data_IF_514567813643
#
_entry.id   IF_514567813643
#
_cell.length_a   1.000
_cell.length_b   1.000
_cell.length_c   1.000
_cell.angle_alpha   90.00
_cell.angle_beta   90.00
_cell.angle_gamma   90.00
#
_symmetry.space_group_name_H-M   'P 1'
#
loop_
_entity.id
_entity.type
_entity.pdbx_description
1 polymer ?
#
# COMPACT_ATOMS: atom_id res chain seq x y z
N UNK A 1 42.98 13.24 27.74
CA UNK A 1 42.19 12.83 28.23
C UNK A 1 40.65 13.70 26.93
N UNK A 2 41.06 13.07 25.94
CA UNK A 2 39.54 13.47 25.38
C UNK A 2 38.47 12.38 25.30
N UNK A 3 37.22 13.24 25.91
CA UNK A 3 36.01 12.53 26.17
C UNK A 3 35.83 12.98 24.35
N UNK A 4 35.42 11.45 23.98
CA UNK A 4 34.70 11.37 22.71
C UNK A 4 32.86 11.75 23.52
N UNK A 5 32.54 12.22 22.57
CA UNK A 5 31.08 12.62 23.29
C UNK A 5 30.27 11.54 22.11
N UNK A 6 29.95 10.67 22.65
CA UNK A 6 29.37 9.56 21.71
C UNK A 6 27.81 10.06 21.54
N UNK A 7 27.95 9.66 19.56
CA UNK A 7 26.69 10.53 19.00
C UNK A 7 25.59 10.48 19.58
N UNK A 8 25.06 11.05 18.74
CA UNK A 8 23.52 11.21 18.76
C UNK A 8 22.14 9.84 18.57
N UNK A 9 22.31 9.64 20.00
CA UNK A 9 20.90 8.59 20.06
C UNK A 9 19.69 9.62 20.47
N UNK A 10 19.25 10.09 19.11
CA UNK A 10 17.98 10.33 19.49
C UNK A 10 17.02 9.27 20.14
N UNK A 11 16.87 9.05 21.78
CA UNK A 11 15.63 8.06 22.68
C UNK A 11 14.80 7.94 21.67
N UNK A 12 14.86 6.64 20.83
CA UNK A 12 13.16 6.45 20.11
C UNK A 12 12.92 6.10 21.52
N UNK A 13 11.60 6.35 21.54
CA UNK A 13 10.53 5.46 22.78
C UNK A 13 9.40 4.89 21.71
N UNK A 14 10.12 3.54 22.09
CA UNK A 14 9.41 2.33 21.18
C UNK A 14 8.07 1.86 22.31
N UNK A 15 6.97 1.08 21.78
CA UNK A 15 5.93 0.95 22.29
C UNK A 15 5.73 -0.95 21.76
N UNK A 16 4.85 -1.44 22.76
CA UNK A 16 4.58 -2.49 22.79
C UNK A 16 3.50 -2.83 21.38
N UNK A 17 3.70 -3.73 20.44
CA UNK A 17 2.61 -4.32 19.32
C UNK A 17 1.13 -3.96 19.72
N UNK A 18 0.86 -4.43 21.06
CA UNK A 18 -0.49 -4.37 21.88
C UNK A 18 -1.02 -2.21 21.48
N UNK A 19 0.09 -1.86 22.08
CA UNK A 19 -0.56 -0.36 22.38
C UNK A 19 -0.21 0.50 20.65
N UNK A 20 0.75 -0.21 19.74
CA UNK A 20 0.67 0.44 18.18
C UNK A 20 -0.61 -0.23 17.79
N UNK A 21 -1.20 -1.16 18.23
CA UNK A 21 -2.42 -1.43 17.35
C UNK A 21 -3.71 -0.63 18.28
N UNK A 22 -3.68 -0.69 19.59
CA UNK A 22 -5.03 0.64 19.48
C UNK A 22 -4.25 2.43 19.32
N UNK A 23 -3.22 2.42 19.19
CA UNK A 23 -2.97 3.86 18.54
C UNK A 23 -3.60 3.63 17.28
N UNK A 24 -3.38 2.83 16.16
CA UNK A 24 -3.30 2.83 14.72
C UNK A 24 -4.53 2.49 14.92
N UNK A 25 -5.73 2.22 15.93
CA UNK A 25 -7.18 1.50 15.62
C UNK A 25 -7.06 -0.19 14.92
N UNK A 26 -6.30 -1.13 15.43
CA UNK A 26 -5.82 -2.28 14.30
C UNK A 26 -5.84 -3.45 15.15
N UNK A 27 -5.90 -4.23 15.03
CA UNK A 27 -5.78 -5.48 15.54
C UNK A 27 -3.54 -5.63 15.67
N UNK A 28 -3.26 -6.31 17.04
CA UNK A 28 -2.25 -6.75 17.11
C UNK A 28 -1.55 -7.53 16.01
N UNK A 29 -2.41 -8.32 15.21
CA UNK A 29 -2.13 -9.81 14.12
C UNK A 29 -1.70 -8.51 13.16
N UNK A 30 -2.48 -7.44 13.15
CA UNK A 30 -1.97 -6.39 11.81
C UNK A 30 -0.91 -5.43 11.99
N UNK A 31 -0.56 -5.13 13.05
CA UNK A 31 0.58 -4.46 13.39
C UNK A 31 1.65 -5.91 13.01
N UNK A 32 1.57 -6.87 13.70
CA UNK A 32 2.92 -8.15 12.95
C UNK A 32 3.10 -8.29 11.93
N UNK A 33 1.97 -8.32 10.83
CA UNK A 33 1.90 -8.65 9.53
C UNK A 33 2.71 -6.95 8.89
N UNK A 34 2.36 -5.63 8.73
CA UNK A 34 3.27 -4.77 8.50
C UNK A 34 4.63 -4.77 9.00
N UNK A 35 5.11 -5.26 10.29
CA UNK A 35 6.00 -5.78 10.19
C UNK A 35 6.73 -6.59 9.79
N UNK A 36 5.83 -7.77 9.38
CA UNK A 36 6.67 -9.16 8.70
C UNK A 36 6.72 -8.72 7.00
N UNK A 37 6.23 -7.44 6.54
CA UNK A 37 6.00 -6.46 5.25
C UNK A 37 7.05 -5.91 5.00
N UNK A 38 7.70 -5.34 6.04
CA UNK A 38 8.89 -4.45 5.91
C UNK A 38 8.36 -3.31 6.06
N UNK A 39 6.97 -2.57 5.60
CA UNK A 39 6.51 -1.27 5.60
C UNK A 39 6.63 -0.30 7.06
N UNK A 40 6.49 -1.64 8.25
CA UNK A 40 6.39 -0.66 9.04
C UNK A 40 8.11 -1.10 9.81
N UNK A 41 8.75 -0.61 9.72
CA UNK A 41 10.28 -1.02 9.92
C UNK A 41 10.12 -1.29 11.89
N UNK A 42 9.97 -0.47 12.78
CA UNK A 42 9.66 -0.52 13.96
C UNK A 42 8.35 0.29 14.58
N UNK A 43 8.61 0.23 15.92
CA UNK A 43 7.30 0.74 16.93
C UNK A 43 7.71 1.49 17.83
N UNK A 44 8.22 2.84 16.78
CA UNK A 44 8.42 3.95 17.25
C UNK A 44 7.43 5.16 17.31
N UNK A 45 6.93 5.52 18.85
CA UNK A 45 5.94 5.85 18.74
C UNK A 45 5.91 7.49 17.76
N UNK A 46 6.48 8.43 17.84
CA UNK A 46 6.36 9.72 16.36
C UNK A 46 5.87 8.69 15.35
N UNK A 47 6.52 7.70 14.84
CA UNK A 47 6.14 6.86 13.44
C UNK A 47 4.60 6.65 13.76
N UNK A 48 4.14 5.90 14.55
CA UNK A 48 3.19 5.50 15.03
C UNK A 48 1.89 6.49 15.23
N UNK A 49 2.01 7.65 15.69
CA UNK A 49 1.72 8.84 15.72
C UNK A 49 1.22 9.52 14.42
N UNK A 50 2.26 9.96 13.45
CA UNK A 50 2.41 10.25 12.42
C UNK A 50 0.86 9.23 11.51
N UNK A 51 1.18 7.90 11.34
CA UNK A 51 0.25 6.55 11.30
C UNK A 51 -1.27 7.17 11.10
N UNK A 52 -1.00 7.31 12.91
CA UNK A 52 -2.50 7.48 13.78
C UNK A 52 -3.49 8.66 13.26
N UNK A 53 -2.71 9.23 12.74
CA UNK A 53 -3.38 11.15 12.34
C UNK A 53 -3.78 11.51 10.75
N UNK A 54 -3.10 10.25 9.80
CA UNK A 54 -3.71 9.87 8.76
C UNK A 54 -4.98 9.90 8.13
N UNK A 55 -5.48 10.63 7.34
CA UNK A 55 -6.91 10.81 6.58
C UNK A 55 -7.31 9.88 6.75
N UNK A 56 -8.74 9.42 6.69
CA UNK A 56 -9.27 7.68 6.30
C UNK A 56 -9.93 8.12 5.30
N UNK A 57 -9.90 7.80 3.90
CA UNK A 57 -10.63 7.54 2.68
C UNK A 57 -11.69 6.75 3.33
N UNK A 58 -12.69 7.71 3.35
CA UNK A 58 -13.81 7.35 3.61
C UNK A 58 -14.44 6.58 1.61
N UNK A 59 -14.58 5.50 1.92
CA UNK A 59 -14.86 5.00 0.17
C UNK A 59 -16.50 4.44 0.27
N UNK A 60 -17.35 5.68 0.16
CA UNK A 60 -18.65 5.34 0.27
C UNK A 60 -18.88 4.73 -1.42
N UNK A 61 -17.85 4.22 -2.03
CA UNK A 61 -18.19 3.18 -3.48
C UNK A 61 -17.51 3.81 -4.39
N UNK A 62 -17.29 4.92 -4.60
CA UNK A 62 -16.74 5.19 -6.05
C UNK A 62 -15.03 5.03 -6.42
N UNK A 63 -14.35 5.04 -5.51
CA UNK A 63 -12.58 4.35 -5.78
C UNK A 63 -12.27 3.16 -5.07
N UNK A 64 -12.32 2.24 -6.42
CA UNK A 64 -11.76 0.84 -6.39
C UNK A 64 -10.60 1.00 -5.36
N UNK A 65 -10.40 0.28 -4.08
CA UNK A 65 -9.35 0.12 -3.71
C UNK A 65 -8.79 -1.36 -3.61
N UNK A 66 -7.33 -1.89 -3.76
CA UNK A 66 -6.97 -3.53 -4.14
C UNK A 66 -6.64 -3.58 -2.55
N UNK A 67 -6.60 -4.88 -2.14
CA UNK A 67 -6.32 -5.50 -0.77
C UNK A 67 -5.31 -6.05 -1.46
N UNK A 68 -4.14 -6.30 -0.68
CA UNK A 68 -3.09 -7.33 -0.53
C UNK A 68 -3.11 -8.41 0.76
N UNK A 69 -2.44 -9.44 0.73
CA UNK A 69 -1.56 -10.07 1.34
C UNK A 69 -0.21 -9.86 1.34
N UNK A 70 0.98 -10.78 2.66
CA UNK A 70 2.42 -10.64 2.01
C UNK A 70 2.46 -11.25 0.93
N UNK A 71 3.71 -10.73 0.34
CA UNK A 71 4.47 -11.47 -0.70
C UNK A 71 4.76 -12.65 -0.80
N UNK A 72 4.45 -13.54 -1.46
CA UNK A 72 4.35 -14.97 -1.67
C UNK A 72 4.31 -15.37 -3.00
N UNK A 73 5.39 -16.37 -3.19
CA UNK A 73 5.55 -16.97 -4.46
C UNK A 73 4.43 -17.82 -5.51
N UNK A 74 4.40 -17.69 -6.12
CA UNK A 74 3.06 -18.02 -7.01
C UNK A 74 3.64 -19.17 -8.05
N UNK A 75 2.64 -20.05 -8.80
CA UNK A 75 3.15 -20.52 -9.87
C UNK A 75 3.42 -19.61 -11.02
N UNK A 76 3.87 -19.78 -12.09
CA UNK A 76 3.97 -19.10 -12.66
C UNK A 76 2.33 -19.38 -13.58
N UNK A 77 1.80 -18.09 -13.48
CA UNK A 77 0.36 -17.63 -15.02
C UNK A 77 0.54 -17.68 -16.33
N UNK A 78 0.33 -18.36 -17.10
CA UNK A 78 0.22 -18.46 -18.37
C UNK A 78 -0.06 -17.15 -19.22
N UNK A 79 -0.58 -16.67 -18.40
CA UNK A 79 -0.30 -15.20 -19.19
C UNK A 79 -0.18 -13.67 -18.46
N UNK A 80 0.31 -13.70 -16.88
CA UNK A 80 0.99 -13.54 -16.38
C UNK A 80 1.98 -13.25 -15.86
N UNK A 81 2.93 -12.83 -16.54
CA UNK A 81 4.81 -12.80 -16.11
C UNK A 81 4.94 -12.79 -14.33
N UNK A 82 4.22 -12.83 -13.47
CA UNK A 82 4.23 -12.63 -12.33
C UNK A 82 4.68 -14.21 -11.33
N UNK A 83 5.70 -13.59 -10.37
CA UNK A 83 6.02 -14.89 -9.94
C UNK A 83 5.92 -14.44 -8.62
N UNK A 84 4.99 -13.57 -8.05
CA UNK A 84 4.54 -13.49 -6.77
C UNK A 84 2.87 -13.06 -6.63
N UNK A 85 2.34 -13.23 -5.49
CA UNK A 85 1.29 -12.17 -5.38
C UNK A 85 1.09 -11.38 -3.50
N UNK A 86 0.77 -9.98 -3.56
CA UNK A 86 1.40 -9.66 -2.70
C UNK A 86 2.15 -8.31 -2.87
N UNK A 87 2.55 -7.54 -2.06
CA UNK A 87 3.85 -6.75 -2.57
C UNK A 87 4.73 -7.25 -1.55
N UNK A 88 5.81 -6.50 -1.07
CA UNK A 88 6.65 -5.97 -0.04
C UNK A 88 7.33 -5.02 -0.30
N UNK A 89 8.43 -4.47 0.64
CA UNK A 89 9.24 -3.35 0.80
C UNK A 89 10.46 -3.27 0.03
N UNK A 90 10.77 -4.95 -0.36
CA UNK A 90 11.90 -5.42 -0.76
C UNK A 90 11.90 -5.21 -2.49
N UNK A 91 10.92 -5.12 -2.75
CA UNK A 91 10.35 -5.80 -4.31
C UNK A 91 11.15 -4.31 -5.54
N UNK A 92 11.48 -4.41 -6.20
CA UNK A 92 11.82 -3.72 -7.49
C UNK A 92 10.36 -3.20 -7.89
N UNK A 93 10.52 -1.39 -8.08
CA UNK A 93 8.90 -1.04 -8.71
C UNK A 93 8.74 -1.96 -9.97
N UNK A 94 9.27 -2.53 -10.39
CA UNK A 94 8.67 -3.52 -11.48
C UNK A 94 8.06 -4.87 -11.22
N UNK A 95 8.43 -5.49 -10.26
CA UNK A 95 7.83 -6.13 -9.50
C UNK A 95 6.53 -5.66 -8.70
N UNK A 96 6.68 -4.59 -8.37
CA UNK A 96 5.84 -4.18 -7.08
C UNK A 96 4.57 -3.80 -8.61
N UNK A 97 4.50 -3.26 -9.90
CA UNK A 97 3.55 -3.06 -10.68
C UNK A 97 3.03 -4.74 -11.29
N UNK A 98 4.11 -5.85 -11.53
CA UNK A 98 3.81 -6.97 -11.84
C UNK A 98 2.82 -7.92 -10.48
N UNK A 99 3.36 -7.87 -9.43
CA UNK A 99 2.69 -8.46 -8.01
C UNK A 99 0.91 -7.86 -7.91
N UNK A 100 0.93 -6.48 -7.87
CA UNK A 100 -0.39 -5.49 -8.52
C UNK A 100 -1.04 -5.41 -9.57
N UNK A 101 -0.46 -6.01 -10.82
CA UNK A 101 -1.32 -6.06 -12.11
C UNK A 101 -1.79 -7.43 -12.53
N UNK A 102 -2.26 -7.95 -10.81
CA UNK A 102 -2.74 -9.25 -11.24
C UNK A 102 -4.65 -8.94 -11.39
N UNK A 103 -5.10 -10.06 -12.00
CA UNK A 103 -6.46 -10.17 -12.75
C UNK A 103 -7.04 -9.97 -11.60
N UNK A 104 -7.89 -8.78 -11.82
CA UNK A 104 -8.82 -8.22 -10.26
C UNK A 104 -10.04 -9.12 -10.96
N UNK A 105 -10.71 -9.76 -9.76
CA UNK A 105 -12.40 -10.26 -10.04
C UNK A 105 -12.79 -9.08 -9.05
N UNK A 106 -14.10 -9.12 -9.59
CA UNK A 106 -15.05 -8.20 -8.63
C UNK A 106 -15.08 -6.45 -8.61
N UNK A 107 -14.26 -6.31 -9.83
CA UNK A 107 -14.64 -4.69 -9.72
C UNK A 107 -15.37 -4.16 -11.57
N UNK A 108 -15.84 -2.93 -11.24
CA UNK A 108 -16.55 -2.59 -12.52
C UNK A 108 -15.41 -1.89 -13.29
N UNK A 109 -15.22 -2.49 -14.44
CA UNK A 109 -13.97 -1.88 -15.20
C UNK A 109 -14.03 -0.38 -15.71
N UNK A 110 -15.50 0.22 -15.88
CA UNK A 110 -15.72 1.72 -15.67
C UNK A 110 -15.18 2.52 -14.73
N UNK A 111 -15.60 1.66 -13.14
CA UNK A 111 -15.09 2.89 -11.95
C UNK A 111 -14.02 2.71 -11.65
N UNK A 112 -12.82 1.81 -12.41
CA UNK A 112 -11.65 1.57 -12.56
C UNK A 112 -10.73 2.45 -13.15
N UNK A 113 -11.54 2.75 -14.83
CA UNK A 113 -10.75 3.64 -15.71
C UNK A 113 -11.00 4.99 -15.43
N UNK A 114 -11.91 5.27 -14.78
CA UNK A 114 -12.68 6.58 -14.05
C UNK A 114 -11.55 7.29 -13.28
N UNK A 115 -11.81 5.76 -11.78
CA UNK A 115 -10.86 6.56 -10.92
C UNK A 115 -9.40 6.92 -11.66
N UNK A 116 -8.71 6.51 -12.49
CA UNK A 116 -7.38 6.51 -12.85
C UNK A 116 -6.15 5.97 -11.69
N UNK A 117 -6.49 6.54 -10.89
CA UNK A 117 -5.40 6.19 -9.71
C UNK A 117 -6.30 4.75 -8.74
N UNK A 118 -5.55 3.55 -8.95
CA UNK A 118 -5.52 2.51 -7.93
C UNK A 118 -4.69 2.30 -7.17
N UNK A 119 -5.41 2.74 -5.57
CA UNK A 119 -4.59 2.42 -4.62
C UNK A 119 -4.67 1.28 -3.78
N UNK A 120 -3.48 0.69 -3.50
CA UNK A 120 -3.41 -0.92 -2.91
C UNK A 120 -2.82 -0.92 -1.58
N UNK A 121 -3.80 -1.39 -0.78
CA UNK A 121 -3.88 -0.94 0.91
C UNK A 121 -3.34 -2.76 1.44
N UNK A 122 -2.37 -2.16 2.69
CA UNK A 122 -1.96 -3.51 3.38
C UNK A 122 -2.67 -3.05 4.91
N UNK A 123 -3.45 -3.68 5.85
CA UNK A 123 -4.43 -3.24 6.47
C UNK A 123 -4.05 -2.27 7.15
N UNK A 124 -5.04 -1.70 6.41
CA UNK A 124 -5.69 0.05 6.66
C UNK A 124 -4.85 0.93 6.10
N UNK A 125 -3.65 0.21 5.73
CA UNK A 125 -2.83 1.95 5.16
C UNK A 125 -2.77 1.52 3.57
N UNK A 126 -2.44 2.85 2.80
CA UNK A 126 -2.04 2.50 1.25
C UNK A 126 -0.60 2.39 1.53
N UNK A 127 0.09 1.26 0.53
CA UNK A 127 1.19 0.92 0.35
C UNK A 127 1.52 1.43 -0.82
N UNK A 128 0.74 1.47 -1.98
CA UNK A 128 1.40 1.57 -3.05
C UNK A 128 -0.10 2.44 -3.90
N UNK A 129 0.47 2.90 -5.37
CA UNK A 129 -0.93 3.82 -6.07
C UNK A 129 -0.57 3.32 -7.29
N UNK A 130 -1.40 2.67 -8.07
CA UNK A 130 -0.97 2.25 -9.26
C UNK A 130 -1.66 3.42 -10.30
N UNK A 131 -0.94 3.70 -11.59
CA UNK A 131 -2.05 4.44 -12.47
C UNK A 131 -2.43 3.45 -13.31
N UNK A 132 -3.62 3.38 -13.69
CA UNK A 132 -4.23 2.84 -14.62
C UNK A 132 -4.70 3.47 -15.74
N UNK A 133 -4.21 2.90 -17.39
CA UNK A 133 -4.63 3.72 -18.30
C UNK A 133 -5.25 3.10 -19.51
N UNK A 134 -5.76 1.94 -18.91
CA UNK A 134 -6.49 0.77 -19.96
C UNK A 134 -6.43 -0.34 -19.98
N UNK A 135 -6.99 -1.15 -20.16
CA UNK A 135 -7.81 -3.14 -20.28
C UNK A 135 -6.54 -3.48 -21.13
N UNK A 136 -5.68 -4.34 -20.66
CA UNK A 136 -4.54 -5.27 -21.70
C UNK A 136 -5.66 -6.61 -22.01
N UNK A 137 -6.32 -7.03 -21.28
CA UNK A 137 -7.12 -7.85 -21.43
C UNK A 137 -7.77 -8.74 -20.67
N UNK A 138 -8.49 -9.97 -20.72
CA UNK A 138 -9.53 -10.33 -20.10
C UNK A 138 -8.96 -12.32 -19.42
N UNK A 139 -9.23 -12.86 -18.74
CA UNK A 139 -8.50 -13.64 -18.22
C UNK A 139 -9.33 -14.40 -17.48
N UNK A 140 -10.67 -15.28 -18.02
CA UNK A 140 -11.49 -15.68 -17.44
C UNK A 140 -12.81 -14.76 -17.08
N UNK A 141 -12.59 -14.84 -15.57
CA UNK A 141 -13.49 -13.51 -14.82
C UNK A 141 -13.23 -12.48 -14.54
N UNK A 142 -11.79 -12.29 -14.96
CA UNK A 142 -10.80 -11.52 -14.35
C UNK A 142 -10.09 -10.01 -15.41
N UNK A 143 -10.32 -8.83 -15.15
CA UNK A 143 -10.28 -7.88 -15.90
C UNK A 143 -8.43 -7.84 -15.72
N UNK A 144 -7.49 -7.60 -16.89
CA UNK A 144 -6.14 -7.52 -16.99
C UNK A 144 -5.63 -5.67 -16.78
N UNK A 145 -5.17 -5.04 -15.87
CA UNK A 145 -5.48 -3.39 -16.45
C UNK A 145 -3.90 -3.28 -16.77
N UNK A 146 -3.89 -2.39 -17.62
CA UNK A 146 -2.25 -1.67 -18.42
C UNK A 146 -2.44 -0.65 -17.23
N UNK A 147 -1.09 -0.65 -16.07
CA UNK A 147 -0.82 -0.14 -14.65
C UNK A 147 0.66 0.16 -14.48
N UNK A 148 0.82 1.32 -14.14
CA UNK A 148 2.13 1.85 -13.95
C UNK A 148 2.12 2.15 -12.21
N UNK A 149 3.30 2.22 -11.61
CA UNK A 149 3.74 2.70 -10.35
C UNK A 149 3.51 4.25 -10.27
N UNK A 150 2.68 4.63 -9.69
CA UNK A 150 2.28 6.06 -9.08
C UNK A 150 3.17 6.53 -8.15
N UNK A 151 3.22 5.77 -7.34
CA UNK A 151 3.78 6.08 -6.02
C UNK A 151 4.21 4.80 -5.06
N UNK A 152 4.61 5.10 -4.05
CA UNK A 152 4.40 3.68 -3.02
C UNK A 152 5.10 4.49 -1.98
N UNK A 153 5.08 3.94 -0.73
CA UNK A 153 5.58 3.91 0.60
C UNK A 153 6.87 3.46 0.67
N UNK A 154 8.04 3.53 0.93
CA UNK A 154 9.47 3.25 1.40
C UNK A 154 9.23 2.68 2.95
N UNK A 155 8.65 3.56 3.82
CA UNK A 155 8.56 3.52 5.46
C UNK A 155 7.46 4.35 5.43
N UNK A 156 6.53 3.18 6.40
CA UNK A 156 4.92 4.22 7.16
C UNK A 156 5.53 4.80 8.07
N UNK A 157 4.83 5.97 8.06
CA UNK A 157 4.96 7.18 9.39
C UNK A 157 6.20 8.27 8.89
N UNK A 158 6.94 8.04 7.49
CA UNK A 158 7.86 8.66 6.60
C UNK A 158 7.42 9.60 5.48
N UNK A 159 6.02 10.03 5.01
CA UNK A 159 5.66 10.32 4.00
C UNK A 159 7.05 11.04 3.15
N UNK A 160 7.94 11.77 3.87
CA UNK A 160 9.29 12.09 2.83
C UNK A 160 9.81 11.16 2.66
N UNK A 161 9.77 9.79 2.61
CA UNK A 161 10.55 9.22 2.03
C UNK A 161 9.69 8.26 0.59
N UNK A 162 8.22 8.27 0.75
CA UNK A 162 7.62 7.86 -0.70
C UNK A 162 8.02 8.20 -1.64
N UNK A 163 8.41 7.04 -2.69
CA UNK A 163 8.37 7.11 -4.08
C UNK A 163 6.96 7.64 -4.33
N UNK A 164 7.40 9.29 -5.43
CA UNK A 164 6.35 9.56 -6.43
C UNK A 164 6.50 9.69 -7.57
N UNK A 165 6.16 8.96 -8.95
CA UNK A 165 6.56 9.80 -10.41
C UNK A 165 6.67 10.79 -10.21
N UNK A 166 7.84 11.18 -10.93
CA UNK A 166 8.23 12.41 -11.38
C UNK A 166 7.33 12.56 -12.69
N UNK A 167 7.27 12.26 -13.58
CA UNK A 167 6.40 11.96 -15.07
C UNK A 167 5.02 12.45 -14.42
N UNK A 168 4.03 12.37 -13.68
CA UNK A 168 3.03 12.70 -13.47
C UNK A 168 3.05 13.82 -13.16
N UNK A 169 1.90 14.61 -13.84
CA UNK A 169 1.25 16.48 -13.37
C UNK A 169 1.17 16.87 -12.17
N UNK A 170 1.84 17.73 -11.79
CA UNK A 170 1.70 18.32 -10.34
C UNK A 170 0.56 17.92 -9.35
N UNK A 171 -0.78 18.16 -10.27
CA UNK A 171 -2.08 17.45 -10.08
C UNK A 171 -2.13 16.44 -9.08
N UNK A 172 -1.45 15.25 -9.98
CA UNK A 172 -2.27 13.67 -10.05
C UNK A 172 -0.75 13.19 -9.24
N UNK A 173 0.25 13.88 -8.79
CA UNK A 173 1.74 13.89 -7.75
C UNK A 173 0.45 14.21 -6.45
N UNK A 174 -0.21 15.31 -6.04
CA UNK A 174 -0.61 15.46 -5.18
C UNK A 174 -1.92 14.70 -4.93
N UNK A 175 -2.75 13.99 -5.48
CA UNK A 175 -3.10 13.12 -5.58
C UNK A 175 -2.93 11.79 -5.07
N UNK A 176 -1.81 11.15 -5.85
CA UNK A 176 -0.73 10.59 -4.77
C UNK A 176 -0.64 10.21 -3.85
N UNK A 177 -0.10 11.36 -3.81
CA UNK A 177 0.59 12.01 -2.15
C UNK A 177 -0.34 11.55 -1.50
N UNK A 178 -1.86 12.35 -1.28
CA UNK A 178 -2.72 12.36 -0.49
C UNK A 178 -3.04 10.66 0.02
N UNK A 179 -3.53 10.03 -0.89
CA UNK A 179 -3.36 8.14 -1.02
C UNK A 179 -2.22 7.76 -0.53
N UNK A 180 -1.38 8.19 -0.13
CA UNK A 180 0.16 6.93 0.27
C UNK A 180 0.14 7.42 1.55
N UNK A 181 -0.66 8.84 2.00
CA UNK A 181 -0.36 9.26 3.51
C UNK A 181 -1.96 9.07 4.41
N UNK A 182 -2.63 8.08 3.53
CA UNK A 182 -3.88 7.69 4.13
C UNK A 182 -4.57 6.23 4.58
N UNK A 183 -5.33 6.75 4.80
CA UNK A 183 -6.01 5.11 5.84
C UNK A 183 -7.51 4.65 4.78
N UNK A 184 -7.24 3.10 5.28
CA UNK A 184 -8.61 2.48 4.40
C UNK A 184 -9.38 2.02 5.92
N UNK A 185 -10.76 1.34 5.84
CA UNK A 185 -11.80 1.28 6.57
C UNK A 185 -11.15 -0.56 6.19
N UNK A 186 -10.70 -0.98 5.48
CA UNK A 186 -10.06 -2.76 5.07
C UNK A 186 -9.25 -2.71 5.66
N UNK A 187 -9.51 -4.19 6.69
CA UNK A 187 -9.01 -4.92 7.73
C UNK A 187 -8.83 -6.24 7.35
N UNK A 188 -9.25 -6.57 5.50
CA UNK A 188 -8.87 -8.06 5.47
C UNK A 188 -7.45 -8.34 4.82
N UNK A 189 -6.60 -9.44 4.97
CA UNK A 189 -5.95 -9.95 4.23
C UNK A 189 -5.65 -10.58 3.01
N UNK A 190 -5.36 -10.31 1.92
CA UNK A 190 -5.90 -11.14 0.84
C UNK A 190 -5.75 -10.41 -0.52
N UNK A 191 -5.43 -10.38 -1.45
CA UNK A 191 -5.95 -10.02 -3.14
C UNK A 191 -7.32 -9.74 -3.03
N UNK A 192 -8.09 -8.20 -3.19
CA UNK A 192 -9.27 -8.34 -2.81
C UNK A 192 -9.65 -6.98 -2.97
N UNK A 193 -10.59 -6.90 -4.53
CA UNK A 193 -10.75 -6.01 -4.89
C UNK A 193 -12.24 -5.66 -4.46
N UNK A 194 -13.03 -4.77 -3.79
CA UNK A 194 -14.60 -4.64 -3.34
C UNK A 194 -15.09 -3.34 -3.74
N UNK A 195 -15.69 -3.35 -5.18
CA UNK A 195 -16.87 -2.59 -4.53
C UNK A 195 -17.71 -3.67 -4.51
N UNK A 196 -18.53 -2.87 -3.61
CA UNK A 196 -20.49 -3.70 -2.96
C UNK A 196 -21.01 -2.78 -3.33
N UNK A 197 -21.87 -3.32 -4.55
CA UNK A 197 -23.13 -2.92 -4.87
C UNK A 197 -23.99 -2.95 -3.71
N UNK A 198 -24.55 -1.60 -3.42
CA UNK A 198 -25.82 -1.59 -2.32
C UNK A 198 -26.86 -2.45 -3.16
#
# INVERSE_FOLDING_TARGET
MLIQQDSDHKATLTVSRQKAAELLGTSDASVQFLLESGYLPDLDVSRLLTMANYPLLYTDGDYPVLQQALASAIEPEPYLNRTQIGESVKHTDAECVLANQGAWTNFRDSDVLAARFLPVTLRKFTVSVLHVTGILGYNGDRTVYDATLAGRVRELGKPELNFIDPNLSPADQEIVRTLLTSRSTSNVPGPCGKLKTL
#
